data_IF_209423776475
#
_entry.id   IF_209423776475
#
_cell.length_a   1.000
_cell.length_b   1.000
_cell.length_c   1.000
_cell.angle_alpha   90.00
_cell.angle_beta   90.00
_cell.angle_gamma   90.00
#
_symmetry.space_group_name_H-M   'P 1'
#
loop_
_entity.id
_entity.type
_entity.pdbx_description
1 polymer ?
#
# COMPACT_ATOMS: atom_id res chain seq x y z
N UNK A 1 -13.28 -1.82 -3.87
CA UNK A 1 -13.65 -2.36 -5.67
C UNK A 1 -12.77 -3.87 -5.77
N UNK A 2 -11.91 -4.55 -4.86
CA UNK A 2 -10.90 -5.59 -5.62
C UNK A 2 -11.49 -6.36 -4.53
N UNK A 3 -11.82 -6.52 -3.00
CA UNK A 3 -11.74 -7.73 -2.35
C UNK A 3 -13.03 -7.34 -1.79
N UNK A 4 -13.85 -6.31 -2.02
CA UNK A 4 -15.04 -5.81 -1.13
C UNK A 4 -15.02 -5.36 0.01
N UNK A 5 -13.78 -5.87 0.66
CA UNK A 5 -13.47 -5.56 1.98
C UNK A 5 -12.60 -4.39 2.86
N UNK A 6 -13.17 -3.70 3.67
CA UNK A 6 -11.62 -2.67 3.72
C UNK A 6 -10.79 -3.60 4.40
N UNK A 7 -9.38 -2.92 3.92
CA UNK A 7 -8.56 -3.26 4.01
C UNK A 7 -8.04 -3.00 5.80
N UNK A 8 -8.16 -2.02 6.03
CA UNK A 8 -7.99 -1.16 8.02
C UNK A 8 -9.66 -0.58 8.13
N UNK A 9 -10.25 -2.10 9.25
CA UNK A 9 -11.33 -1.79 9.49
C UNK A 9 -11.44 -2.01 11.14
N UNK A 10 -11.08 -1.07 12.05
CA UNK A 10 -11.35 -1.58 13.18
C UNK A 10 -12.55 -0.35 14.24
N UNK A 11 -13.02 -0.67 14.82
CA UNK A 11 -13.93 0.19 15.62
C UNK A 11 -13.77 1.55 16.33
N UNK A 12 -12.46 1.10 17.06
CA UNK A 12 -11.77 2.17 17.67
C UNK A 12 -10.25 2.78 16.95
N UNK A 13 -9.86 3.89 17.17
CA UNK A 13 -9.08 4.91 16.23
C UNK A 13 -7.35 3.97 17.01
N UNK A 14 -7.31 3.69 18.21
CA UNK A 14 -5.52 3.35 18.78
C UNK A 14 -5.62 2.03 18.06
N UNK A 15 -6.70 1.07 17.69
CA UNK A 15 -7.05 -0.63 16.97
C UNK A 15 -6.27 -0.19 15.65
N UNK A 16 -7.23 0.85 15.05
CA UNK A 16 -6.91 0.84 13.44
C UNK A 16 -5.59 1.54 13.57
N UNK A 17 -5.16 2.27 14.42
CA UNK A 17 -3.29 2.62 14.36
C UNK A 17 -2.34 1.58 14.23
N UNK A 18 -2.58 1.18 15.37
CA UNK A 18 -1.75 -0.54 15.75
C UNK A 18 -1.82 -1.17 14.29
N UNK A 19 -3.35 -1.60 13.67
CA UNK A 19 -3.18 -2.64 12.91
C UNK A 19 -2.73 -1.85 11.11
N UNK A 20 -2.43 -0.78 11.34
CA UNK A 20 -2.10 0.26 10.22
C UNK A 20 -0.18 0.21 10.39
N UNK A 21 0.41 0.04 11.71
CA UNK A 21 1.36 -0.02 11.99
C UNK A 21 2.05 -1.32 11.99
N UNK A 22 1.05 -2.24 12.04
CA UNK A 22 1.57 -3.68 12.35
C UNK A 22 1.90 -4.46 10.59
N UNK A 23 1.23 -3.41 9.73
CA UNK A 23 1.22 -3.77 8.10
C UNK A 23 2.62 -2.78 7.98
N UNK A 24 2.74 -1.41 7.93
CA UNK A 24 3.23 -0.49 7.39
C UNK A 24 4.44 0.24 8.31
N UNK A 25 5.17 -0.91 9.39
CA UNK A 25 5.95 -0.47 10.27
C UNK A 25 5.35 0.60 11.58
N UNK A 26 6.37 0.33 11.89
CA UNK A 26 6.59 2.06 13.54
C UNK A 26 6.58 2.68 12.59
N UNK A 27 6.09 4.03 12.95
CA UNK A 27 6.74 5.80 12.76
C UNK A 27 7.89 5.83 13.78
N UNK A 28 8.53 5.15 14.49
CA UNK A 28 9.56 5.31 15.29
C UNK A 28 11.07 4.83 14.71
N UNK A 29 10.85 3.78 13.95
CA UNK A 29 11.53 3.13 13.11
C UNK A 29 11.57 3.23 11.70
N UNK A 30 11.44 4.43 11.21
CA UNK A 30 11.82 5.02 9.98
C UNK A 30 13.04 5.56 9.07
N UNK A 31 13.91 4.59 9.56
CA UNK A 31 15.19 4.75 8.35
C UNK A 31 14.54 3.65 7.50
N UNK A 32 13.95 3.10 7.16
CA UNK A 32 13.57 1.83 6.25
C UNK A 32 11.95 2.34 5.64
N UNK A 33 12.27 2.83 4.17
CA UNK A 33 10.78 2.55 3.85
C UNK A 33 9.99 1.53 3.47
N UNK A 34 9.03 1.20 3.76
CA UNK A 34 8.29 -0.22 3.74
C UNK A 34 8.76 -0.69 2.14
N UNK A 35 9.51 -1.82 1.95
CA UNK A 35 10.02 -2.45 0.68
C UNK A 35 9.21 -2.98 0.46
N UNK A 36 8.41 -2.98 -1.41
CA UNK A 36 7.40 -3.62 -1.75
C UNK A 36 6.86 -4.91 -1.44
N UNK A 37 8.57 -5.47 -1.30
CA UNK A 37 8.27 -7.25 -1.00
C UNK A 37 7.64 -7.80 0.37
N UNK A 38 7.93 -7.00 1.58
CA UNK A 38 7.48 -6.74 2.75
C UNK A 38 5.88 -6.47 2.99
N UNK A 39 5.51 -5.86 2.16
CA UNK A 39 4.14 -5.53 1.63
C UNK A 39 3.26 -6.59 0.84
N UNK A 40 3.86 -6.95 0.22
CA UNK A 40 3.42 -7.93 -0.83
C UNK A 40 3.18 -9.38 0.45
N UNK A 41 3.92 -9.74 1.05
CA UNK A 41 4.18 -10.57 2.03
C UNK A 41 3.15 -10.51 3.36
N UNK A 42 3.13 -9.21 3.44
CA UNK A 42 2.04 -8.76 4.86
C UNK A 42 0.32 -8.65 4.16
N UNK A 43 0.00 -8.50 2.86
CA UNK A 43 -0.71 -7.86 2.16
C UNK A 43 -1.61 -9.36 1.64
N UNK A 44 -0.87 -10.45 1.37
CA UNK A 44 -0.84 -11.56 0.31
C UNK A 44 -2.54 -12.42 1.00
N UNK A 45 -2.99 -12.24 0.34
CA UNK A 45 -4.46 -12.85 0.26
C UNK A 45 -5.04 -11.40 0.75
N UNK A 46 -5.45 -10.27 1.39
CA UNK A 46 -6.29 -9.51 1.40
C UNK A 46 -5.96 -8.35 0.41
N UNK A 47 -4.85 -8.82 -1.09
CA UNK A 47 -5.06 -7.97 -2.05
C UNK A 47 -4.12 -8.83 -3.00
N UNK A 48 -5.25 -8.38 -4.39
CA UNK A 48 -4.67 -9.26 -5.72
C UNK A 48 -4.51 -8.35 -6.74
N UNK A 49 -3.43 -7.83 -6.85
CA UNK A 49 -3.36 -6.73 -7.68
C UNK A 49 -2.20 -7.03 -8.94
N UNK A 50 -1.30 -8.11 -8.35
CA UNK A 50 -0.26 -8.71 -8.84
C UNK A 50 1.04 -7.61 -8.22
N UNK A 51 2.25 -7.97 -8.87
CA UNK A 51 3.37 -7.40 -8.37
C UNK A 51 3.29 -5.82 -8.57
N UNK A 52 3.35 -5.38 -9.67
CA UNK A 52 3.13 -3.68 -10.05
C UNK A 52 2.31 -2.99 -9.30
N UNK A 53 0.86 -3.44 -8.74
CA UNK A 53 0.24 -3.36 -8.34
C UNK A 53 0.06 -3.07 -7.24
N UNK A 54 0.87 -3.75 -6.16
CA UNK A 54 1.53 -3.85 -5.36
C UNK A 54 3.17 -2.82 -4.78
N UNK A 55 3.52 -2.69 -5.64
CA UNK A 55 4.24 -1.46 -5.72
C UNK A 55 3.73 -0.46 -5.30
N UNK A 56 3.10 0.05 -6.23
CA UNK A 56 2.24 1.01 -6.75
C UNK A 56 1.59 1.88 -4.99
N UNK A 57 0.74 0.38 -4.40
CA UNK A 57 0.04 0.49 -3.18
C UNK A 57 0.74 0.49 -2.12
N UNK A 58 2.06 -0.02 -2.11
CA UNK A 58 3.38 0.72 -1.21
C UNK A 58 3.54 2.22 -1.21
N UNK A 59 3.77 2.75 -2.25
CA UNK A 59 4.25 4.14 -2.57
C UNK A 59 2.61 4.90 -1.56
N UNK A 60 1.61 4.30 -2.24
CA UNK A 60 0.50 5.21 -2.07
C UNK A 60 -0.08 4.60 -0.39
N UNK A 61 0.55 4.28 0.74
CA UNK A 61 0.34 3.71 2.03
C UNK A 61 1.24 4.31 3.03
N UNK A 62 1.98 4.91 1.82
CA UNK A 62 3.52 5.68 3.10
C UNK A 62 3.23 5.90 4.21
N UNK A 63 3.79 5.80 5.76
CA UNK A 63 3.49 6.57 6.81
C UNK A 63 3.66 7.72 6.66
N UNK A 64 5.03 8.49 5.56
CA UNK A 64 5.18 9.52 6.07
C UNK A 64 4.38 10.45 5.02
N UNK A 65 3.46 11.47 5.01
CA UNK A 65 2.77 11.77 4.18
C UNK A 65 3.60 12.53 3.48
N UNK A 66 4.90 13.46 3.06
CA UNK A 66 6.16 13.98 2.33
C UNK A 66 6.45 13.40 1.77
N UNK A 67 6.81 12.13 1.77
CA UNK A 67 7.11 10.69 1.00
C UNK A 67 6.25 9.51 0.17
N UNK A 68 5.16 10.04 0.47
CA UNK A 68 3.60 9.56 -0.07
C UNK A 68 3.65 9.94 -1.24
N UNK A 69 3.57 9.04 -2.54
CA UNK A 69 3.32 9.47 -3.93
C UNK A 69 2.54 10.62 -3.97
N UNK A 70 2.43 11.51 -4.92
CA UNK A 70 1.26 12.34 -5.67
C UNK A 70 0.19 11.60 -6.62
N UNK A 71 -0.53 11.57 -6.64
CA UNK A 71 -1.71 11.49 -7.87
C UNK A 71 -0.86 11.37 -8.90
N UNK A 72 -0.05 12.82 -9.45
CA UNK A 72 0.28 13.25 -10.88
C UNK A 72 1.27 11.94 -11.14
N UNK A 73 2.10 11.42 -10.05
CA UNK A 73 3.08 10.48 -10.29
C UNK A 73 2.30 9.47 -10.14
N UNK A 74 1.47 8.72 -9.62
CA UNK A 74 1.01 7.25 -9.37
C UNK A 74 0.15 7.03 -10.75
N UNK A 75 -0.07 7.77 -11.42
CA UNK A 75 -0.58 7.97 -12.98
C UNK A 75 0.08 7.63 -13.90
N UNK A 76 1.41 8.09 -13.29
CA UNK A 76 2.32 7.52 -14.41
C UNK A 76 3.01 6.04 -14.07
N UNK A 77 2.72 5.58 -13.03
CA UNK A 77 3.44 4.48 -12.40
C UNK A 77 2.83 2.97 -13.54
N UNK A 78 4.04 1.98 -13.73
CA UNK A 78 3.77 0.81 -14.43
C UNK A 78 2.92 0.16 -14.33
N UNK A 79 2.02 0.19 -13.44
CA UNK A 79 0.60 -0.53 -13.02
C UNK A 79 -0.41 -0.42 -13.55
N UNK A 80 -0.48 0.97 -14.46
CA UNK A 80 -1.28 1.73 -14.91
C UNK A 80 -1.05 1.64 -16.73
N UNK A 81 0.23 1.09 -17.05
CA UNK A 81 1.00 1.51 -18.23
C UNK A 81 0.79 -0.18 -18.84
N UNK A 82 1.60 -0.86 -17.94
CA UNK A 82 0.72 -2.21 -18.59
C UNK A 82 -0.18 -2.93 -18.32
N UNK A 83 -1.51 -2.32 -18.06
CA UNK A 83 -2.53 -2.39 -17.78
C UNK A 83 -3.57 -2.10 -19.41
N UNK A 84 -2.59 -1.39 -20.08
CA UNK A 84 -3.22 -1.04 -21.32
C UNK A 84 -2.85 -2.27 -22.69
N UNK A 85 -1.90 -3.07 -22.46
CA UNK A 85 -2.24 -4.09 -23.35
C UNK A 85 -3.02 -5.42 -23.75
N UNK A 86 -3.97 -4.58 -22.51
CA UNK A 86 -5.26 -6.18 -22.38
C UNK A 86 -6.78 -5.59 -22.60
N UNK A 87 -6.73 -4.15 -23.13
CA UNK A 87 -7.81 -3.35 -23.18
C UNK A 87 -8.33 -3.69 -24.87
#
# INVERSE_FOLDING_TARGET
MIQRKPLFRKEQVEIQLQKIYSIMGSPDDMDQPLVSGELSNKLKGDVDVGIAGVELLAKMLNVRPNERIYARDALKDAYFHNAESDA
#
